data_IF_716744720367
#
_entry.id   IF_716744720367
#
_cell.length_a   1.000
_cell.length_b   1.000
_cell.length_c   1.000
_cell.angle_alpha   90.00
_cell.angle_beta   90.00
_cell.angle_gamma   90.00
#
_symmetry.space_group_name_H-M   'P 1'
#
loop_
_entity.id
_entity.type
_entity.pdbx_description
1 polymer ?
#
# COMPACT_ATOMS: atom_id res chain seq x y z
N UNK A 1 7.67 34.79 -16.42
CA UNK A 1 8.48 33.35 -16.44
C UNK A 1 7.97 32.28 -15.84
N UNK A 2 7.46 31.39 -16.65
CA UNK A 2 6.40 30.23 -16.56
C UNK A 2 6.98 29.44 -14.90
N UNK A 3 6.63 29.30 -14.18
CA UNK A 3 7.37 28.04 -13.39
C UNK A 3 6.78 26.96 -13.44
N UNK A 4 7.82 25.77 -12.87
CA UNK A 4 7.70 24.40 -13.72
C UNK A 4 7.08 23.76 -12.12
N UNK A 5 5.94 23.84 -11.73
CA UNK A 5 5.29 22.81 -10.72
C UNK A 5 5.43 21.82 -11.10
N UNK A 6 6.39 21.14 -10.33
CA UNK A 6 6.33 19.19 -10.09
C UNK A 6 5.15 18.45 -9.63
N UNK A 7 4.39 18.11 -10.59
CA UNK A 7 3.19 17.35 -9.57
C UNK A 7 3.59 16.33 -8.80
N UNK A 8 2.95 16.02 -7.57
CA UNK A 8 3.02 15.47 -6.39
C UNK A 8 2.82 13.90 -7.40
N UNK A 9 3.31 12.92 -6.95
CA UNK A 9 2.85 11.49 -7.29
C UNK A 9 1.47 11.32 -6.78
N UNK A 10 0.84 12.02 -5.75
CA UNK A 10 -0.43 11.57 -6.04
C UNK A 10 -1.24 12.24 -6.76
N UNK A 11 -0.79 13.22 -7.20
CA UNK A 11 -1.69 13.48 -8.74
C UNK A 11 -1.38 13.04 -9.88
N UNK A 12 -0.32 12.23 -10.35
CA UNK A 12 0.02 11.42 -11.13
C UNK A 12 -0.75 10.34 -11.01
N UNK A 13 -0.70 9.71 -10.10
CA UNK A 13 -1.82 8.01 -9.99
C UNK A 13 -3.05 8.46 -10.25
N UNK A 14 -3.15 9.71 -10.07
CA UNK A 14 -5.30 10.49 -10.17
C UNK A 14 -5.68 10.52 -9.25
N UNK A 15 -5.03 10.93 -7.81
CA UNK A 15 -5.98 11.71 -7.00
C UNK A 15 -6.59 10.35 -5.78
N UNK A 16 -6.82 11.11 -4.96
CA UNK A 16 -7.05 10.14 -3.80
C UNK A 16 -8.65 8.73 -4.44
N UNK A 17 -9.32 9.03 -5.31
CA UNK A 17 -10.42 7.72 -5.53
C UNK A 17 -9.48 6.79 -6.62
N UNK A 18 -8.57 7.38 -7.07
CA UNK A 18 -7.55 6.56 -7.95
C UNK A 18 -6.65 5.67 -6.47
N UNK A 19 -6.32 6.61 -5.44
CA UNK A 19 -5.79 5.54 -4.06
C UNK A 19 -6.60 4.40 -3.55
N UNK A 20 -7.90 4.92 -3.17
CA UNK A 20 -8.15 3.99 -2.99
C UNK A 20 -9.13 3.20 -3.93
N UNK A 21 -9.64 2.69 -4.99
CA UNK A 21 -9.70 1.86 -5.94
C UNK A 21 -8.62 1.19 -6.27
N UNK A 22 -6.82 1.26 -5.87
CA UNK A 22 -6.06 0.64 -6.55
C UNK A 22 -5.76 -0.38 -4.88
N UNK A 23 -6.10 0.49 -3.64
CA UNK A 23 -6.04 0.05 -2.52
C UNK A 23 -7.01 -1.27 -1.79
N UNK A 24 -7.83 -0.83 -2.78
CA UNK A 24 -9.35 -1.75 -2.37
C UNK A 24 -8.99 -3.20 -3.66
N UNK A 25 -8.10 -3.01 -4.51
CA UNK A 25 -7.97 -4.18 -5.46
C UNK A 25 -6.82 -4.53 -4.80
N UNK A 26 -5.76 -4.35 -4.73
CA UNK A 26 -4.45 -4.83 -3.52
C UNK A 26 -4.99 -5.91 -2.45
N UNK A 27 -6.10 -5.10 -1.33
CA UNK A 27 -6.35 -6.08 -0.21
C UNK A 27 -7.03 -6.78 -1.01
N UNK A 28 -7.81 -7.14 -2.14
CA UNK A 28 -8.78 -8.03 -2.47
C UNK A 28 -7.60 -9.08 -3.07
N UNK A 29 -7.01 -8.82 -3.31
CA UNK A 29 -5.50 -10.00 -4.18
C UNK A 29 -4.89 -10.00 -3.02
N UNK A 30 -4.19 -9.75 -2.23
CA UNK A 30 -3.86 -9.99 -0.29
C UNK A 30 -4.99 -11.21 0.00
N UNK A 31 -6.16 -10.89 -0.05
CA UNK A 31 -6.89 -11.74 1.24
C UNK A 31 -7.38 -13.12 0.04
N UNK A 32 -7.18 -12.63 -1.30
CA UNK A 32 -7.48 -13.96 -1.68
C UNK A 32 -6.21 -14.84 -2.26
N UNK A 33 -4.94 -14.80 -1.45
CA UNK A 33 -4.08 -15.23 -1.60
C UNK A 33 -3.85 -16.56 -0.52
N UNK A 34 -3.59 -17.77 -0.95
CA UNK A 34 -3.88 -18.43 0.31
C UNK A 34 -2.14 -18.45 1.28
N UNK A 35 -1.10 -18.12 0.68
CA UNK A 35 -0.08 -17.88 1.31
C UNK A 35 -0.72 -16.41 2.54
N UNK A 36 -1.49 -15.66 1.87
CA UNK A 36 -1.52 -14.10 2.71
C UNK A 36 -3.11 -14.15 3.76
N UNK A 37 -3.83 -14.69 2.92
CA UNK A 37 -5.35 -14.83 3.93
C UNK A 37 -5.53 -14.59 5.02
N UNK A 38 -4.43 -15.32 5.48
CA UNK A 38 -4.15 -15.56 7.38
C UNK A 38 -4.40 -14.57 8.04
N UNK A 39 -3.76 -13.59 7.55
CA UNK A 39 -3.54 -12.42 8.28
C UNK A 39 -4.93 -11.64 8.71
N UNK A 40 -5.84 -12.08 7.65
CA UNK A 40 -7.22 -11.20 7.78
C UNK A 40 -8.25 -11.89 8.58
N UNK A 41 -8.15 -13.45 8.80
CA UNK A 41 -8.52 -14.15 9.85
C UNK A 41 -9.30 -13.39 11.20
N UNK A 42 -10.83 -14.35 11.20
CA UNK A 42 -10.96 -13.61 12.42
C UNK A 42 -11.30 -11.70 12.70
N UNK A 43 -10.51 -11.20 11.55
CA UNK A 43 -10.84 -9.73 11.44
C UNK A 43 -12.59 -9.23 10.99
N UNK A 44 -13.22 -8.48 11.62
CA UNK A 44 -14.61 -7.85 11.49
C UNK A 44 -14.42 -7.03 10.97
N UNK A 45 -15.57 -6.86 9.96
CA UNK A 45 -15.76 -6.39 8.78
C UNK A 45 -15.62 -4.88 9.19
N UNK A 46 -15.75 -4.30 10.45
CA UNK A 46 -15.33 -2.47 10.37
C UNK A 46 -13.85 -2.88 10.94
N UNK A 47 -13.41 -3.62 11.57
CA UNK A 47 -11.70 -3.68 11.65
C UNK A 47 -10.95 -3.50 10.32
N UNK A 48 -11.93 -4.31 9.27
CA UNK A 48 -11.33 -4.11 7.61
C UNK A 48 -11.06 -3.25 6.92
N UNK A 49 -12.35 -2.46 7.23
CA UNK A 49 -12.70 -0.97 6.71
C UNK A 49 -12.06 -0.16 7.51
N UNK A 50 -11.71 -0.20 8.88
CA UNK A 50 -10.87 0.73 9.29
C UNK A 50 -9.64 0.27 8.57
N UNK A 51 -8.87 -0.58 8.47
CA UNK A 51 -7.48 -0.69 8.56
C UNK A 51 -7.68 -0.22 6.81
N UNK A 52 -8.62 -0.73 6.21
CA UNK A 52 -8.20 0.24 4.86
C UNK A 52 -8.19 1.61 4.34
N UNK A 53 -9.37 1.91 5.06
CA UNK A 53 -9.13 3.79 5.32
C UNK A 53 -7.35 3.91 5.76
N UNK A 54 -7.37 3.57 6.90
CA UNK A 54 -5.51 3.77 7.33
C UNK A 54 -4.25 3.46 6.50
N UNK A 55 -4.86 2.39 5.60
CA UNK A 55 -3.96 2.29 4.18
C UNK A 55 -4.03 3.50 3.19
N UNK A 56 -5.47 3.48 2.93
CA UNK A 56 -4.82 4.43 1.80
C UNK A 56 -4.74 5.94 2.67
N UNK A 57 -5.60 6.09 3.59
CA UNK A 57 -4.51 8.00 4.01
C UNK A 57 -2.99 7.78 4.19
N UNK A 58 -2.69 6.92 4.61
CA UNK A 58 -1.01 6.10 4.78
C UNK A 58 -0.01 6.64 3.34
N UNK A 59 -0.83 6.23 2.30
CA UNK A 59 -0.55 5.93 1.22
C UNK A 59 -1.16 7.21 0.07
N UNK A 60 -1.86 7.94 0.63
CA UNK A 60 -2.25 9.46 -0.03
C UNK A 60 -1.47 10.69 0.51
N UNK A 61 -0.86 10.28 2.13
CA UNK A 61 0.22 11.07 2.32
C UNK A 61 1.36 10.78 2.11
N UNK A 62 1.80 9.64 2.02
CA UNK A 62 3.27 9.65 1.39
C UNK A 62 3.53 10.01 0.09
N UNK A 63 2.27 9.53 -0.81
CA UNK A 63 2.23 10.52 -1.91
C UNK A 63 2.27 11.79 -2.48
N UNK A 64 2.36 12.48 -1.50
CA UNK A 64 1.94 14.33 -1.43
C UNK A 64 0.65 14.41 -1.40
N UNK A 65 -0.54 13.63 -0.70
CA UNK A 65 -1.95 14.04 -1.31
C UNK A 65 -2.20 14.71 -0.09
N UNK A 66 -3.39 15.31 0.28
CA UNK A 66 -4.24 15.51 1.72
C UNK A 66 -4.64 15.23 2.16
N UNK A 67 -3.82 14.18 2.95
CA UNK A 67 -4.48 13.59 4.20
C UNK A 67 -3.04 13.50 5.27
N UNK A 68 -3.98 13.28 6.26
CA UNK A 68 -2.76 12.89 7.49
C UNK A 68 -3.04 10.86 7.81
N UNK A 69 -2.32 10.66 8.10
CA UNK A 69 -2.17 8.99 8.54
C UNK A 69 -2.05 9.29 10.05
N UNK A 70 -3.15 8.62 10.55
CA UNK A 70 -3.74 9.15 12.11
C UNK A 70 -2.97 7.13 12.55
N UNK A 71 -2.61 6.36 11.83
CA UNK A 71 -2.29 4.90 12.67
C UNK A 71 -0.91 4.99 13.03
N UNK A 72 -0.87 3.31 13.34
CA UNK A 72 0.79 3.32 14.09
C UNK A 72 1.63 3.35 12.98
N UNK A 73 2.70 3.21 13.22
CA UNK A 73 3.95 3.31 12.64
C UNK A 73 4.00 1.90 12.02
N UNK A 74 4.78 1.74 11.11
CA UNK A 74 4.58 0.46 10.22
C UNK A 74 5.76 -0.53 11.09
N UNK A 75 6.21 -0.45 11.74
CA UNK A 75 6.86 -1.31 12.80
C UNK A 75 5.86 -1.86 13.81
N UNK A 76 5.29 -1.01 14.48
CA UNK A 76 4.39 -1.23 15.72
C UNK A 76 3.17 -2.19 15.12
N UNK A 77 2.57 -1.54 13.94
CA UNK A 77 1.28 -2.25 13.28
C UNK A 77 1.47 -3.21 12.73
N UNK A 78 2.59 -4.02 12.35
CA UNK A 78 3.15 -4.98 11.42
C UNK A 78 3.74 -6.16 12.46
N UNK A 79 3.98 -5.84 14.04
CA UNK A 79 4.76 -6.50 15.05
C UNK A 79 3.65 -7.72 15.01
N UNK A 80 4.60 -8.54 15.41
CA UNK A 80 3.63 -10.12 15.93
C UNK A 80 3.09 -11.11 14.78
N UNK A 81 2.80 -10.34 14.04
CA UNK A 81 2.41 -11.00 12.12
C UNK A 81 3.20 -11.81 11.73
N UNK A 82 4.68 -11.62 12.26
CA UNK A 82 5.71 -12.99 11.48
C UNK A 82 5.82 -12.73 10.12
N UNK A 83 5.75 -11.45 9.40
CA UNK A 83 5.87 -11.50 8.03
C UNK A 83 7.21 -11.78 7.91
N UNK A 84 7.65 -12.58 6.69
CA UNK A 84 8.91 -13.09 6.59
C UNK A 84 8.77 -12.80 4.89
N UNK A 85 10.63 -12.44 4.53
CA UNK A 85 11.02 -12.49 3.12
C UNK A 85 9.78 -13.19 2.23
N UNK A 86 9.22 -14.41 2.55
CA UNK A 86 8.26 -14.88 1.14
C UNK A 86 7.00 -14.47 1.23
N UNK A 87 6.34 -13.54 2.29
CA UNK A 87 5.38 -13.29 2.50
C UNK A 87 5.52 -11.71 1.77
N UNK A 88 6.96 -11.37 1.91
CA UNK A 88 6.56 -9.71 1.50
C UNK A 88 7.06 -9.86 -0.22
N UNK A 89 7.65 -10.59 -0.44
CA UNK A 89 7.80 -11.17 -2.07
C UNK A 89 6.09 -11.50 -2.44
N UNK A 90 5.29 -11.63 -2.26
CA UNK A 90 3.78 -11.91 -2.16
C UNK A 90 3.40 -10.36 -2.32
N UNK A 91 3.63 -10.15 -1.43
CA UNK A 91 3.09 -8.58 -1.51
C UNK A 91 3.76 -8.03 -2.69
N UNK A 92 4.88 -7.43 -2.55
CA UNK A 92 4.97 -7.00 -4.05
C UNK A 92 4.60 -7.55 -5.29
N UNK A 93 4.75 -8.86 -5.54
CA UNK A 93 3.83 -9.03 -6.76
C UNK A 93 2.49 -8.49 -6.96
N UNK A 94 2.04 -8.61 -6.08
CA UNK A 94 0.47 -8.51 -5.69
C UNK A 94 0.17 -6.76 -6.14
N UNK A 95 1.10 -5.64 -5.40
CA UNK A 95 1.40 -4.41 -5.24
C UNK A 95 1.38 -4.29 -6.92
N UNK A 96 2.46 -5.17 -7.65
CA UNK A 96 2.94 -4.89 -9.20
C UNK A 96 1.93 -5.30 -10.30
N UNK A 97 1.05 -6.04 -9.95
CA UNK A 97 0.12 -6.69 -10.64
C UNK A 97 -1.69 -5.58 -10.23
N UNK A 98 -1.88 -5.04 -9.30
CA UNK A 98 -2.47 -3.85 -8.92
C UNK A 98 -1.91 -2.48 -9.88
N UNK A 99 -0.92 -2.37 -10.11
CA UNK A 99 -0.45 -1.02 -10.66
C UNK A 99 -0.51 -1.39 -12.11
N UNK A 100 -0.17 -2.75 -12.68
CA UNK A 100 -0.61 -2.93 -13.85
C UNK A 100 -2.05 -2.59 -14.15
N UNK A 101 -3.17 -3.67 -13.33
CA UNK A 101 -4.38 -3.67 -13.87
C UNK A 101 -4.99 -2.17 -13.81
N UNK A 102 -4.39 -1.13 -12.84
CA UNK A 102 -4.89 0.28 -13.46
C UNK A 102 -4.09 1.19 -14.64
N UNK A 103 -3.50 0.30 -15.15
CA UNK A 103 -2.58 1.28 -16.57
C UNK A 103 -1.58 2.25 -15.83
N UNK A 104 -0.84 1.90 -14.72
CA UNK A 104 -0.01 3.39 -13.70
C UNK A 104 1.32 3.20 -14.94
N UNK A 105 1.33 4.04 -15.43
CA UNK A 105 2.83 4.37 -16.25
C UNK A 105 4.17 3.88 -15.50
N UNK A 106 4.98 3.22 -16.13
CA UNK A 106 6.16 3.15 -15.52
C UNK A 106 6.89 4.05 -14.53
N UNK A 107 7.19 5.21 -14.73
CA UNK A 107 7.56 6.08 -14.03
C UNK A 107 6.94 6.30 -12.74
N UNK A 108 6.12 6.06 -12.15
CA UNK A 108 4.62 6.33 -10.61
C UNK A 108 4.79 4.57 -10.50
N UNK A 109 4.52 3.24 -11.41
CA UNK A 109 4.77 2.32 -11.43
C UNK A 109 5.92 2.02 -9.77
N UNK A 110 7.12 2.48 -10.90
CA UNK A 110 8.73 1.82 -10.11
C UNK A 110 9.15 3.11 -8.77
N UNK A 111 8.32 4.31 -8.83
CA UNK A 111 8.27 5.19 -7.25
C UNK A 111 7.24 4.29 -6.34
N UNK A 112 6.27 3.64 -6.65
CA UNK A 112 5.07 3.24 -5.89
C UNK A 112 5.89 2.07 -5.28
N UNK A 113 6.39 1.04 -5.75
CA UNK A 113 7.22 0.00 -5.67
C UNK A 113 8.35 0.31 -5.26
N UNK A 114 9.05 0.98 -5.38
CA UNK A 114 10.14 1.56 -4.50
C UNK A 114 9.97 2.04 -3.18
N UNK A 115 8.74 2.71 -3.12
CA UNK A 115 8.50 3.40 -1.88
C UNK A 115 7.71 2.31 -0.58
N UNK A 116 7.52 0.95 -1.47
CA UNK A 116 6.84 -0.21 -0.62
C UNK A 116 7.93 -0.57 0.06
N UNK A 117 9.01 -0.92 -1.20
CA UNK A 117 10.44 -1.73 -0.97
C UNK A 117 11.53 -1.10 0.46
N UNK A 118 11.15 0.22 0.34
CA UNK A 118 11.86 0.71 1.29
C UNK A 118 11.18 0.83 2.76
N UNK A 119 9.99 0.09 3.17
CA UNK A 119 9.35 -0.42 4.19
C UNK A 119 9.51 -1.71 4.87
N UNK A 120 10.17 -2.30 3.62
CA UNK A 120 10.92 -4.03 4.37
C UNK A 120 11.21 -3.87 5.27
N UNK A 121 11.99 -3.52 5.63
CA UNK A 121 12.87 -3.68 6.83
C UNK A 121 12.11 -2.97 7.97
N UNK A 122 11.20 -2.18 8.30
CA UNK A 122 9.75 -2.06 9.37
C UNK A 122 8.72 -3.47 9.49
N UNK A 123 8.59 -3.79 8.50
CA UNK A 123 7.49 -4.83 8.57
C UNK A 123 8.03 -6.18 8.36
N UNK A 124 8.72 -6.58 7.70
CA UNK A 124 8.81 -7.81 8.27
C UNK A 124 10.16 -8.52 9.23
N UNK A 125 9.67 -8.93 9.69
CA UNK A 125 10.39 -9.42 11.40
C UNK A 125 11.73 -10.57 11.63
N UNK A 126 11.90 -11.02 9.96
CA UNK A 126 13.25 -11.88 9.55
C UNK A 126 12.83 -13.35 10.46
N UNK A 127 13.29 -14.16 9.81
CA UNK A 127 12.61 -16.03 10.18
C UNK A 127 12.29 -15.67 11.31
#
# INVERSE_FOLDING_TARGET
MAQIVEESLYHRLGGYDAIAAATDDLLARLQSDPQLRGYWKGASTNNQQRARQLIVDFMTEAAGGPAYYTGRDMKTSHAGMHIDDSDWEAFMRHAAVTLDHFLVASPEKDEVLAFFASLKTEIVEGE
#
